data_IF_319759305883
#
_entry.id   IF_319759305883
#
_cell.length_a   1.000
_cell.length_b   1.000
_cell.length_c   1.000
_cell.angle_alpha   90.00
_cell.angle_beta   90.00
_cell.angle_gamma   90.00
#
_symmetry.space_group_name_H-M   'P 1'
#
loop_
_entity.id
_entity.type
_entity.pdbx_description
1 polymer ?
#
# COMPACT_ATOMS: atom_id res chain seq x y z
N UNK A 1 -5.54 11.62 -18.31
CA UNK A 1 -6.12 10.60 -17.27
C UNK A 1 -5.91 9.39 -17.97
N UNK A 2 -5.80 8.57 -17.88
CA UNK A 2 -5.69 6.97 -18.33
C UNK A 2 -6.16 6.33 -16.71
N UNK A 3 -7.47 5.62 -17.49
CA UNK A 3 -7.92 4.28 -16.23
C UNK A 3 -7.45 3.23 -16.30
N UNK A 4 -6.45 2.37 -16.12
CA UNK A 4 -6.76 1.04 -15.55
C UNK A 4 -7.92 0.10 -15.50
N UNK A 5 -8.23 -0.94 -16.36
CA UNK A 5 -9.26 -1.67 -15.82
C UNK A 5 -8.55 -2.58 -14.32
N UNK A 6 -9.29 -3.03 -12.98
CA UNK A 6 -9.26 -3.52 -12.14
C UNK A 6 -10.19 -4.27 -11.96
N UNK A 7 -10.39 -5.62 -12.56
CA UNK A 7 -10.62 -6.90 -11.99
C UNK A 7 -10.67 -7.70 -10.82
N UNK A 8 -11.35 -8.63 -10.34
CA UNK A 8 -11.16 -9.65 -9.08
C UNK A 8 -9.52 -10.19 -9.93
N UNK A 9 -8.83 -10.27 -8.95
CA UNK A 9 -7.42 -11.55 -9.62
C UNK A 9 -6.58 -10.15 -10.49
N UNK A 10 -6.78 -9.20 -10.56
CA UNK A 10 -5.88 -8.51 -11.16
C UNK A 10 -4.64 -8.12 -10.32
N UNK A 11 -3.56 -8.24 -10.94
CA UNK A 11 -2.25 -7.89 -10.54
C UNK A 11 -1.90 -6.43 -11.19
N UNK A 12 -1.24 -5.53 -10.00
CA UNK A 12 -0.99 -4.40 -10.93
C UNK A 12 0.46 -3.55 -10.44
N UNK A 13 1.63 -3.49 -11.09
CA UNK A 13 2.42 -2.90 -10.83
C UNK A 13 2.89 -1.72 -11.96
N UNK A 14 3.93 -1.18 -10.51
CA UNK A 14 3.59 0.49 -11.19
C UNK A 14 5.22 1.33 -10.21
N UNK A 15 5.94 2.31 -10.71
CA UNK A 15 6.78 2.67 -10.59
C UNK A 15 6.53 3.57 -9.14
N UNK A 16 6.05 3.51 -8.00
CA UNK A 16 5.47 4.15 -6.83
C UNK A 16 5.99 5.55 -6.81
N UNK A 17 7.14 5.75 -6.69
CA UNK A 17 8.15 6.98 -7.25
C UNK A 17 7.17 8.13 -8.13
N UNK A 18 7.17 7.65 -9.01
CA UNK A 18 6.49 8.53 -9.99
C UNK A 18 5.53 7.86 -11.08
N UNK A 19 4.90 7.39 -10.20
CA UNK A 19 3.11 6.87 -10.50
C UNK A 19 2.03 7.44 -9.72
N UNK A 20 2.19 8.74 -9.87
CA UNK A 20 1.26 9.03 -9.21
C UNK A 20 -0.97 8.63 -9.57
N UNK A 21 -1.51 8.24 -8.73
CA UNK A 21 -2.84 7.64 -9.11
C UNK A 21 -3.56 8.00 -8.21
N UNK A 22 -4.81 8.11 -8.79
CA UNK A 22 -5.98 8.00 -7.62
C UNK A 22 -6.89 6.75 -8.01
N UNK A 23 -8.09 6.82 -6.41
CA UNK A 23 -8.79 5.85 -6.96
C UNK A 23 -10.40 6.40 -6.69
N UNK A 24 -11.03 5.35 -7.67
CA UNK A 24 -12.41 6.39 -7.39
C UNK A 24 -13.46 6.16 -5.91
N UNK A 25 -14.31 6.79 -5.30
CA UNK A 25 -15.02 6.55 -4.10
C UNK A 25 -15.31 4.50 -4.35
N UNK A 26 -15.52 4.07 -3.45
CA UNK A 26 -15.94 2.73 -2.90
C UNK A 26 -17.59 2.81 -3.02
N UNK A 27 -18.94 2.79 -3.76
CA UNK A 27 -19.87 2.62 -3.59
C UNK A 27 -20.53 1.75 -3.56
N UNK A 28 -21.60 0.88 -3.10
CA UNK A 28 -22.67 0.12 -3.84
C UNK A 28 -22.63 -1.20 -2.24
N UNK A 29 -22.99 -2.38 -2.05
CA UNK A 29 -22.94 -3.51 -1.26
C UNK A 29 -21.91 -4.43 -1.45
N UNK A 30 -21.28 -4.37 -2.67
CA UNK A 30 -19.95 -5.58 -2.67
C UNK A 30 -18.67 -4.86 -2.24
N UNK A 31 -17.91 -5.50 -1.34
CA UNK A 31 -16.64 -4.50 -0.56
C UNK A 31 -15.57 -5.14 -2.05
N UNK A 32 -14.29 -4.05 -1.90
CA UNK A 32 -13.04 -3.77 -2.62
C UNK A 32 -12.06 -4.15 -1.88
N UNK A 33 -11.67 -5.46 -1.75
CA UNK A 33 -10.72 -5.97 -1.01
C UNK A 33 -9.38 -6.20 -2.32
N UNK A 34 -8.13 -5.66 -1.64
CA UNK A 34 -7.25 -5.04 -1.77
C UNK A 34 -6.11 -5.47 -1.71
N UNK A 35 -5.11 -6.21 -1.84
CA UNK A 35 -3.29 -6.53 -1.11
C UNK A 35 -2.64 -5.19 -1.94
N UNK A 36 -2.48 -4.64 -1.18
CA UNK A 36 -1.18 -3.68 -1.51
C UNK A 36 0.34 -4.02 -0.85
N UNK A 37 1.19 -4.78 -1.85
CA UNK A 37 2.12 -4.93 -1.10
C UNK A 37 3.62 -3.55 -2.00
N UNK A 38 4.41 -3.12 -0.88
CA UNK A 38 5.32 -2.30 -0.95
C UNK A 38 6.65 -2.47 -1.37
N UNK A 39 7.80 -2.65 -2.37
CA UNK A 39 8.91 -2.81 -2.15
C UNK A 39 9.53 -1.58 -2.56
N UNK A 40 11.01 -2.19 -2.36
CA UNK A 40 12.34 -1.09 -2.44
C UNK A 40 13.35 -1.54 -2.73
N UNK A 41 14.04 -1.16 -3.69
CA UNK A 41 15.59 -1.73 -3.75
C UNK A 41 16.85 -1.69 -2.52
N UNK A 42 16.91 -1.17 -1.40
CA UNK A 42 17.45 -0.62 -0.67
C UNK A 42 16.85 -1.92 0.72
N UNK A 43 17.45 -2.83 1.15
CA UNK A 43 17.25 -3.38 2.58
C UNK A 43 16.78 -2.68 3.39
N UNK A 44 16.38 -2.91 4.28
CA UNK A 44 16.07 -2.64 5.21
C UNK A 44 14.94 -1.34 5.44
N UNK A 45 14.70 -1.05 4.25
CA UNK A 45 13.59 0.82 4.25
C UNK A 45 11.98 0.30 4.84
N UNK A 46 11.72 1.28 5.32
CA UNK A 46 10.57 1.25 5.77
C UNK A 46 10.21 3.08 5.74
N UNK A 47 9.26 2.87 5.93
CA UNK A 47 8.02 4.18 5.91
C UNK A 47 8.05 4.66 7.49
N UNK A 48 7.88 5.72 7.63
CA UNK A 48 7.86 6.16 8.91
C UNK A 48 6.63 6.47 9.57
N UNK A 49 6.58 6.35 11.02
CA UNK A 49 5.16 5.93 11.98
C UNK A 49 4.28 6.57 11.38
N UNK A 50 4.29 8.34 11.21
CA UNK A 50 3.17 9.34 10.31
C UNK A 50 2.82 8.47 9.12
N UNK A 51 3.07 7.99 8.18
CA UNK A 51 3.37 7.61 7.02
C UNK A 51 2.59 6.27 7.18
N UNK A 52 2.62 5.29 7.98
CA UNK A 52 2.32 3.98 8.22
C UNK A 52 0.72 4.61 8.87
N UNK A 53 0.46 5.18 9.84
CA UNK A 53 -0.75 5.50 10.69
C UNK A 53 -1.74 5.89 9.41
N UNK A 54 -0.83 7.04 8.54
CA UNK A 54 -1.96 7.19 7.13
C UNK A 54 -2.04 6.77 6.61
N UNK A 55 -1.81 4.95 5.85
CA UNK A 55 -1.61 3.91 4.77
C UNK A 55 -2.50 3.24 5.59
N UNK A 56 -2.22 2.91 6.97
CA UNK A 56 -2.69 1.72 7.25
C UNK A 56 -3.28 1.63 8.57
N UNK A 57 -4.03 2.63 9.11
CA UNK A 57 -4.96 2.98 10.26
C UNK A 57 -3.77 2.44 11.57
N UNK A 58 -2.57 1.76 11.62
CA UNK A 58 -2.01 1.16 12.46
C UNK A 58 -0.62 1.13 12.18
N UNK A 59 0.35 1.21 13.63
CA UNK A 59 1.77 0.66 13.49
C UNK A 59 1.83 -0.43 14.05
N UNK A 60 2.70 -1.19 13.21
CA UNK A 60 3.34 -2.76 13.33
C UNK A 60 3.41 -2.38 15.26
N UNK A 61 3.13 -3.68 16.02
CA UNK A 61 3.55 -3.36 17.09
C UNK A 61 5.09 -3.77 16.87
N UNK A 62 6.09 -3.19 17.33
CA UNK A 62 7.41 -3.13 17.68
C UNK A 62 7.48 -4.79 18.27
N UNK A 63 8.29 -5.59 17.61
CA UNK A 63 8.36 -7.35 18.00
C UNK A 63 9.47 -6.94 18.66
N UNK A 64 9.33 -6.88 20.30
CA UNK A 64 10.31 -6.67 21.47
C UNK A 64 11.40 -7.77 20.73
N UNK A 65 12.68 -7.12 19.87
CA UNK A 65 13.87 -7.97 19.78
C UNK A 65 14.59 -6.69 19.98
N UNK A 66 15.71 -6.52 21.34
CA UNK A 66 16.95 -6.88 21.29
C UNK A 66 17.69 -7.18 20.01
N UNK A 67 18.35 -6.06 19.58
CA UNK A 67 20.14 -6.23 19.11
C UNK A 67 19.90 -4.62 19.94
N UNK A 68 21.10 -5.52 20.65
CA UNK A 68 22.31 -4.73 20.72
C UNK A 68 23.08 -4.32 19.84
#
# INVERSE_FOLDING_TARGET
MRTEPMTPGTLMLFNGRWSMHRVTLIEGDVPRYVALLAYDTKPGTDSTDTLKMSRYGRLAHQANGDIS
#
